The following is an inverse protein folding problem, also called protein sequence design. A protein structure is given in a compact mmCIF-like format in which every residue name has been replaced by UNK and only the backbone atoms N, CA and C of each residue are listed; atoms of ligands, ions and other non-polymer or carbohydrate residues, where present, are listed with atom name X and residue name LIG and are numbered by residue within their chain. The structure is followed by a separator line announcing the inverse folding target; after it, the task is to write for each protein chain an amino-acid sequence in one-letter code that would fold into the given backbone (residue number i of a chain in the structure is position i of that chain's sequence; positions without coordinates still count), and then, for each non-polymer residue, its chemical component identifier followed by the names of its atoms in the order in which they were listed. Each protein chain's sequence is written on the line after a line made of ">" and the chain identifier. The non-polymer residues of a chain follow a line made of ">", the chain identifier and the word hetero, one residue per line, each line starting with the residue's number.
data_IF_448750175647
#
_entry.id   IF_448750175647
#
_cell.length_a   1.000
_cell.length_b   1.000
_cell.length_c   1.000
_cell.angle_alpha   90.00
_cell.angle_beta   90.00
_cell.angle_gamma   90.00
#
_symmetry.space_group_name_H-M   'P 1'
#
loop_
_entity.id
_entity.type
_entity.pdbx_description
1 polymer ?
#
# COMPACT_ATOMS: atom_id res chain seq x y z
N UNK A 1 -13.99 -14.41 -29.93
CA UNK A 1 -14.08 -12.65 -29.56
C UNK A 1 -15.22 -11.89 -30.05
N UNK A 2 -15.47 -12.23 -31.72
CA UNK A 2 -16.50 -11.77 -32.54
C UNK A 2 -17.94 -11.95 -32.22
N UNK A 3 -18.34 -12.87 -31.54
CA UNK A 3 -19.70 -13.69 -30.88
C UNK A 3 -20.07 -12.55 -29.90
N UNK A 4 -19.15 -12.40 -29.05
CA UNK A 4 -19.45 -12.05 -27.78
C UNK A 4 -19.97 -10.02 -28.17
N UNK A 5 -19.29 -9.18 -29.16
CA UNK A 5 -19.92 -8.52 -29.44
C UNK A 5 -21.20 -7.78 -30.19
N UNK A 6 -21.15 -9.42 -31.07
CA UNK A 6 -22.38 -9.27 -31.69
C UNK A 6 -23.70 -8.94 -31.06
N UNK A 7 -23.28 -10.35 -29.42
CA UNK A 7 -24.22 -10.28 -28.86
C UNK A 7 -25.03 -8.97 -28.27
N UNK A 8 -23.87 -8.15 -27.74
CA UNK A 8 -23.60 -7.10 -26.49
C UNK A 8 -24.54 -6.34 -27.30
N UNK A 9 -24.44 -5.80 -29.13
CA UNK A 9 -24.55 -4.31 -30.01
C UNK A 9 -26.21 -4.92 -29.88
N UNK A 10 -26.27 -6.19 -30.08
CA UNK A 10 -27.61 -6.96 -30.56
C UNK A 10 -29.12 -6.01 -29.20
N UNK A 11 -28.08 -6.55 -27.52
CA UNK A 11 -28.90 -6.58 -26.37
C UNK A 11 -28.65 -4.77 -26.65
N UNK A 12 -28.01 -4.07 -26.83
CA UNK A 12 -28.04 -2.59 -26.48
C UNK A 12 -29.19 -2.13 -27.31
N UNK A 13 -29.18 -2.43 -29.06
CA UNK A 13 -30.54 -2.05 -29.73
C UNK A 13 -31.59 -2.62 -29.27
N UNK A 14 -31.54 -3.70 -28.71
CA UNK A 14 -32.97 -3.95 -28.29
C UNK A 14 -33.71 -3.48 -27.41
N UNK A 15 -32.53 -2.80 -26.27
CA UNK A 15 -33.30 -1.86 -25.15
C UNK A 15 -33.59 -1.18 -25.60
N UNK A 16 -33.03 0.03 -26.39
CA UNK A 16 -33.46 0.88 -27.14
C UNK A 16 -34.79 1.12 -28.06
N UNK A 17 -34.83 0.30 -28.60
CA UNK A 17 -35.96 -0.06 -29.52
C UNK A 17 -37.15 -0.32 -28.69
N UNK A 18 -37.19 -0.84 -27.28
CA UNK A 18 -38.28 -1.01 -26.47
C UNK A 18 -38.72 0.34 -25.69
N UNK A 19 -38.34 1.12 -25.81
CA UNK A 19 -38.35 2.06 -25.33
C UNK A 19 -39.48 2.81 -24.96
N UNK A 20 -40.01 3.01 -23.57
CA UNK A 20 -40.95 4.17 -22.59
C UNK A 20 -42.60 3.20 -22.98
N UNK A 21 -43.28 3.32 -24.12
CA UNK A 21 -44.19 2.77 -24.27
C UNK A 21 -44.62 1.43 -24.15
N UNK A 22 -43.84 0.52 -23.17
CA UNK A 22 -44.51 -0.93 -22.77
C UNK A 22 -44.49 -0.85 -21.39
N UNK A 23 -43.93 0.18 -20.39
CA UNK A 23 -44.31 0.69 -18.94
C UNK A 23 -45.80 1.44 -19.18
N UNK A 24 -47.26 0.64 -18.47
CA UNK A 24 -47.90 1.08 -18.46
C UNK A 24 -48.01 2.38 -17.58
N UNK A 25 -48.84 3.28 -17.47
CA UNK A 25 -48.69 4.71 -16.22
C UNK A 25 -48.56 4.37 -15.08
N UNK A 26 -47.49 4.98 -14.57
CA UNK A 26 -47.37 4.29 -12.98
C UNK A 26 -46.18 5.40 -12.84
N UNK A 27 -46.14 5.88 -11.87
CA UNK A 27 -45.54 7.16 -10.51
C UNK A 27 -43.78 6.43 -10.75
N UNK A 28 -43.25 5.42 -11.67
CA UNK A 28 -42.13 4.65 -11.75
C UNK A 28 -41.30 5.90 -11.57
N UNK A 29 -40.15 5.78 -10.80
CA UNK A 29 -38.75 6.57 -10.80
C UNK A 29 -38.13 6.28 -12.35
N UNK A 30 -37.88 7.59 -13.02
CA UNK A 30 -36.91 7.10 -14.37
C UNK A 30 -35.86 6.17 -14.11
N UNK A 31 -34.94 6.10 -13.21
CA UNK A 31 -34.25 4.87 -12.76
C UNK A 31 -34.45 3.58 -12.91
N UNK A 32 -35.72 3.37 -11.69
CA UNK A 32 -36.64 2.27 -12.12
C UNK A 32 -36.63 1.85 -13.30
N UNK A 33 -37.88 2.52 -14.09
CA UNK A 33 -38.22 2.33 -15.57
C UNK A 33 -37.05 2.06 -16.25
N UNK A 34 -35.75 2.97 -16.53
CA UNK A 34 -34.80 1.93 -16.80
C UNK A 34 -33.70 1.13 -16.62
N UNK A 35 -34.08 0.52 -15.40
CA UNK A 35 -33.05 -0.86 -14.96
C UNK A 35 -34.58 -1.86 -15.51
N UNK A 36 -35.42 -1.52 -15.67
CA UNK A 36 -36.87 -2.84 -15.97
C UNK A 36 -36.87 -3.47 -17.28
N UNK A 37 -36.42 -1.90 -17.76
CA UNK A 37 -36.25 -1.85 -19.71
C UNK A 37 -35.12 -2.41 -19.72
N UNK A 38 -34.05 -2.56 -19.59
CA UNK A 38 -33.16 -3.31 -19.50
C UNK A 38 -33.40 -4.84 -19.28
N UNK A 39 -33.70 -4.99 -17.73
CA UNK A 39 -33.82 -6.28 -17.34
C UNK A 39 -35.65 -7.18 -18.28
N UNK A 40 -36.02 -6.58 -18.79
CA UNK A 40 -36.81 -6.93 -20.11
C UNK A 40 -35.82 -7.53 -21.38
N UNK A 41 -35.30 -6.30 -21.56
CA UNK A 41 -34.42 -7.03 -23.07
C UNK A 41 -33.63 -7.90 -22.99
N UNK A 42 -32.81 -7.90 -22.04
CA UNK A 42 -32.39 -9.58 -21.26
C UNK A 42 -33.10 -10.70 -20.76
N UNK A 43 -34.33 -10.81 -20.78
CA UNK A 43 -35.56 -11.54 -20.67
C UNK A 43 -35.74 -12.09 -19.45
N UNK A 44 -35.06 -11.52 -18.37
CA UNK A 44 -35.18 -11.76 -17.03
C UNK A 44 -36.75 -10.99 -16.54
N UNK A 45 -37.49 -10.44 -17.23
CA UNK A 45 -38.39 -9.72 -16.80
C UNK A 45 -39.51 -10.21 -18.16
N UNK A 46 -40.56 -10.76 -17.68
CA UNK A 46 -41.68 -11.11 -19.18
C UNK A 46 -42.54 -10.02 -19.11
N UNK A 47 -42.90 -9.24 -20.15
CA UNK A 47 -44.28 -8.54 -20.38
C UNK A 47 -45.09 -8.36 -20.11
N UNK A 48 -45.86 -9.65 -19.48
CA UNK A 48 -46.98 -10.44 -19.53
C UNK A 48 -47.53 -10.78 -17.96
N UNK A 49 -46.57 -10.38 -16.95
CA UNK A 49 -47.13 -11.16 -15.87
C UNK A 49 -47.03 -9.94 -14.71
N UNK A 50 -48.13 -9.80 -13.84
CA UNK A 50 -48.52 -8.16 -12.86
C UNK A 50 -47.85 -8.88 -11.63
N UNK A 51 -47.43 -10.15 -11.46
CA UNK A 51 -46.96 -10.43 -10.44
C UNK A 51 -45.56 -10.69 -10.58
N UNK A 52 -44.77 -9.27 -9.91
CA UNK A 52 -43.32 -9.40 -9.95
C UNK A 52 -42.86 -10.21 -8.59
N UNK A 53 -42.19 -11.34 -9.03
CA UNK A 53 -41.49 -12.10 -8.32
C UNK A 53 -40.53 -11.42 -6.98
N UNK A 54 -40.92 -11.38 -5.91
CA UNK A 54 -40.25 -10.91 -4.44
C UNK A 54 -38.74 -10.71 -5.36
N UNK A 55 -38.13 -11.92 -5.73
CA UNK A 55 -36.46 -11.84 -6.35
C UNK A 55 -36.49 -10.65 -7.17
N UNK A 56 -37.27 -10.40 -8.73
CA UNK A 56 -37.30 -9.37 -9.44
C UNK A 56 -37.12 -8.11 -8.21
N UNK A 57 -38.31 -7.72 -7.23
CA UNK A 57 -38.38 -6.59 -6.42
C UNK A 57 -36.72 -6.24 -5.99
N UNK A 58 -36.50 -7.42 -5.68
CA UNK A 58 -35.06 -7.40 -4.59
C UNK A 58 -33.82 -6.92 -5.49
N UNK A 59 -33.93 -7.71 -6.73
CA UNK A 59 -32.91 -7.34 -8.04
C UNK A 59 -32.95 -6.12 -8.71
N UNK A 60 -34.20 -5.65 -8.34
CA UNK A 60 -33.97 -3.79 -9.00
C UNK A 60 -33.61 -2.85 -7.82
N UNK A 61 -34.04 -3.28 -6.73
CA UNK A 61 -33.89 -2.62 -5.31
C UNK A 61 -32.52 -2.50 -4.85
N UNK A 62 -31.57 -3.59 -5.25
CA UNK A 62 -30.17 -4.08 -5.23
C UNK A 62 -29.51 -2.92 -6.30
N UNK A 63 -29.97 -3.29 -7.41
CA UNK A 63 -29.35 -1.93 -8.36
C UNK A 63 -29.66 -0.57 -8.70
N UNK A 64 -30.51 -0.36 -8.00
CA UNK A 64 -30.86 0.98 -7.62
C UNK A 64 -29.83 1.66 -6.24
N UNK A 65 -29.90 0.76 -5.51
CA UNK A 65 -28.95 1.10 -4.43
C UNK A 65 -27.47 1.01 -4.61
N UNK A 66 -27.28 0.29 -5.59
CA UNK A 66 -25.38 0.48 -6.18
C UNK A 66 -25.62 1.67 -6.90
N UNK A 67 -26.60 1.93 -8.07
CA UNK A 67 -26.75 3.35 -8.75
C UNK A 67 -26.64 4.41 -8.31
N UNK A 68 -27.14 4.37 -7.28
CA UNK A 68 -27.38 5.82 -6.35
C UNK A 68 -26.24 6.12 -5.47
N UNK A 69 -25.29 5.21 -5.14
CA UNK A 69 -24.20 4.65 -4.58
C UNK A 69 -23.11 5.02 -5.58
N UNK A 70 -23.13 4.96 -6.82
CA UNK A 70 -22.27 5.51 -7.92
C UNK A 70 -22.39 6.36 -8.28
N UNK A 71 -23.29 7.45 -8.48
CA UNK A 71 -23.97 9.03 -8.64
C UNK A 71 -23.69 9.64 -7.43
N UNK A 72 -23.98 8.99 -6.49
CA UNK A 72 -23.27 10.01 -5.17
C UNK A 72 -21.66 10.30 -4.36
N UNK A 73 -20.87 8.74 -5.36
CA UNK A 73 -19.60 9.30 -5.71
C UNK A 73 -19.61 10.78 -6.23
N UNK A 74 -18.80 11.58 -5.85
CA UNK A 74 -18.14 12.50 -6.60
C UNK A 74 -17.10 11.38 -7.83
N UNK A 75 -16.87 12.34 -8.66
CA UNK A 75 -16.23 11.46 -9.72
C UNK A 75 -14.57 11.61 -9.61
N UNK A 76 -13.73 11.28 -8.92
CA UNK A 76 -12.41 11.23 -8.41
C UNK A 76 -11.79 11.87 -9.61
N UNK A 77 -11.24 13.08 -9.30
CA UNK A 77 -10.56 13.49 -10.29
C UNK A 77 -9.28 13.94 -9.53
N UNK A 78 -8.19 12.91 -10.40
CA UNK A 78 -6.70 13.30 -10.04
C UNK A 78 -6.09 14.20 -10.00
N UNK A 79 -6.60 14.82 -10.76
CA UNK A 79 -5.89 16.30 -11.52
C UNK A 79 -5.57 17.52 -10.37
N UNK A 80 -7.10 17.70 -9.90
CA UNK A 80 -7.70 18.46 -9.02
C UNK A 80 -6.82 18.46 -8.00
N UNK A 81 -6.40 16.94 -7.09
CA UNK A 81 -5.57 16.40 -6.11
C UNK A 81 -4.07 16.77 -6.39
N UNK A 82 -3.73 16.60 -7.59
CA UNK A 82 -2.61 16.55 -7.43
C UNK A 82 -1.82 17.58 -6.92
N UNK A 83 -1.61 18.77 -6.75
CA UNK A 83 -0.92 19.99 -6.59
C UNK A 83 -0.93 19.98 -4.58
N UNK A 84 -2.27 19.51 -4.44
CA UNK A 84 -2.16 19.20 -2.73
C UNK A 84 -1.20 17.87 -2.61
N UNK A 85 -1.21 17.06 -3.10
CA UNK A 85 0.25 15.80 -3.07
C UNK A 85 1.13 16.57 -3.45
N UNK A 86 1.30 16.96 -3.64
CA UNK A 86 3.13 17.38 -4.58
C UNK A 86 3.79 18.55 -3.12
N UNK A 87 2.29 19.03 -2.64
CA UNK A 87 2.58 19.72 -1.26
C UNK A 87 3.15 18.85 0.26
N UNK A 88 1.67 18.10 0.53
CA UNK A 88 2.53 16.90 1.17
C UNK A 88 3.33 16.37 0.84
N UNK A 89 3.49 16.03 0.06
CA UNK A 89 5.02 14.87 -0.29
C UNK A 89 6.18 15.74 0.02
N UNK A 90 5.82 17.23 -0.29
CA UNK A 90 7.53 18.27 0.06
C UNK A 90 7.28 18.18 1.61
N UNK A 91 6.28 18.33 2.53
CA UNK A 91 6.44 18.21 3.70
C UNK A 91 6.81 17.18 4.04
N UNK A 92 6.56 15.80 4.09
CA UNK A 92 7.51 14.27 4.21
C UNK A 92 8.87 14.20 3.82
N UNK A 93 9.12 14.75 2.70
CA UNK A 93 10.59 14.85 2.47
C UNK A 93 12.02 16.31 3.27
N UNK A 94 10.73 16.98 3.69
CA UNK A 94 11.32 17.97 4.68
C UNK A 94 11.76 17.15 6.06
N UNK A 95 10.70 16.85 6.73
CA UNK A 95 10.60 16.25 7.86
C UNK A 95 11.81 15.27 7.71
N UNK A 96 11.72 13.87 6.76
CA UNK A 96 13.00 12.99 6.46
C UNK A 96 14.27 13.80 6.61
N UNK A 97 14.78 15.12 5.78
CA UNK A 97 15.74 15.71 5.96
C UNK A 97 15.66 15.93 7.51
N UNK A 98 15.09 16.81 7.83
CA UNK A 98 15.17 17.65 9.47
C UNK A 98 15.21 16.68 10.56
N UNK A 99 14.75 15.34 10.19
CA UNK A 99 15.08 13.80 11.11
C UNK A 99 16.57 13.37 10.90
N UNK A 100 16.93 13.52 10.23
CA UNK A 100 18.50 12.56 9.80
C UNK A 100 19.29 12.77 10.83
N UNK A 101 19.45 13.97 11.36
CA UNK A 101 20.56 14.31 12.53
C UNK A 101 19.94 13.75 13.90
N UNK A 102 18.76 13.42 13.94
CA UNK A 102 18.29 13.17 15.04
C UNK A 102 17.56 11.45 15.24
N UNK A 103 18.33 11.07 14.27
CA UNK A 103 18.29 9.11 14.47
C UNK A 103 17.67 8.78 13.67
N UNK A 104 17.03 9.62 12.16
CA UNK A 104 15.83 9.22 11.32
C UNK A 104 14.68 9.30 11.66
N UNK A 105 14.16 9.42 10.45
CA UNK A 105 12.95 9.96 10.67
C UNK A 105 11.61 8.55 11.20
N UNK A 106 12.00 7.44 10.71
CA UNK A 106 10.75 6.35 11.55
C UNK A 106 10.98 6.70 12.61
N UNK A 107 12.15 6.24 13.36
CA UNK A 107 12.44 6.20 15.10
C UNK A 107 11.63 7.69 14.98
N UNK A 108 12.32 9.07 14.96
CA UNK A 108 11.83 10.08 15.59
C UNK A 108 10.07 9.97 15.41
N UNK A 109 9.46 9.34 14.37
CA UNK A 109 7.80 9.18 14.23
C UNK A 109 7.39 8.24 15.19
N UNK A 110 7.98 6.49 15.19
CA UNK A 110 7.55 6.28 16.11
C UNK A 110 7.63 6.46 17.36
N UNK A 111 8.98 7.39 18.09
CA UNK A 111 8.98 7.61 19.22
C UNK A 111 8.87 8.75 19.59
N UNK A 112 8.55 9.61 19.23
CA UNK A 112 7.76 10.78 18.82
C UNK A 112 7.93 11.68 20.51
N UNK A 113 9.40 12.44 21.17
CA UNK A 113 9.37 12.58 22.28
C UNK A 113 7.98 12.97 22.84
N UNK A 114 7.33 12.46 23.64
CA UNK A 114 5.82 12.91 24.74
C UNK A 114 6.28 14.20 25.93
N UNK A 115 7.45 14.94 25.27
CA UNK A 115 7.90 15.75 26.24
C UNK A 115 7.67 16.80 26.07
N UNK A 116 7.67 17.20 24.69
CA UNK A 116 7.50 18.54 24.15
C UNK A 116 6.43 18.64 23.31
N UNK A 117 5.72 19.80 23.65
CA UNK A 117 4.25 20.32 22.77
C UNK A 117 4.22 19.88 21.52
N UNK A 118 5.95 20.57 20.45
CA UNK A 118 6.00 20.56 19.19
C UNK A 118 6.40 19.37 18.68
N UNK A 119 7.14 18.74 19.13
CA UNK A 119 6.86 16.81 18.87
C UNK A 119 5.74 16.18 18.47
N UNK A 120 5.02 16.59 19.79
CA UNK A 120 3.20 15.80 19.03
C UNK A 120 2.73 16.75 17.90
N UNK A 121 2.34 18.19 18.07
CA UNK A 121 2.10 19.10 17.28
C UNK A 121 2.78 18.50 15.40
N UNK A 122 3.84 18.52 15.20
CA UNK A 122 4.53 18.15 14.40
C UNK A 122 4.16 16.73 13.78
N UNK A 123 4.78 15.62 14.68
CA UNK A 123 4.21 14.28 14.46
C UNK A 123 2.81 14.10 13.64
N UNK A 124 1.40 14.25 14.71
CA UNK A 124 -0.13 14.90 14.10
C UNK A 124 -0.06 15.52 12.75
N UNK A 125 0.76 16.17 12.27
CA UNK A 125 0.90 17.06 11.04
C UNK A 125 1.11 16.12 9.80
N UNK A 126 2.49 15.79 10.10
CA UNK A 126 3.07 14.28 9.53
C UNK A 126 2.07 13.02 9.32
N UNK A 127 0.99 12.72 10.31
CA UNK A 127 0.42 11.62 10.58
C UNK A 127 -0.83 12.45 9.46
N UNK A 128 -1.39 13.01 9.95
CA UNK A 128 -2.80 13.93 8.57
C UNK A 128 -1.96 14.04 7.43
N UNK A 129 -1.18 14.39 7.24
CA UNK A 129 -0.44 14.22 5.65
C UNK A 129 0.02 12.91 4.92
N UNK A 130 0.36 11.71 6.02
CA UNK A 130 0.22 10.52 5.10
C UNK A 130 -0.78 10.02 5.19
N UNK A 131 -1.92 10.46 5.80
CA UNK A 131 -3.46 9.83 5.71
C UNK A 131 -3.89 10.58 4.94
N UNK A 132 -3.87 11.76 4.41
CA UNK A 132 -4.40 12.00 3.03
C UNK A 132 -3.66 11.56 2.15
N UNK A 133 -2.77 11.62 1.90
CA UNK A 133 -1.63 10.77 1.06
C UNK A 133 -2.15 9.25 0.41
N UNK A 134 -1.96 8.36 2.01
CA UNK A 134 -3.09 7.11 1.52
C UNK A 134 -4.22 7.51 0.92
N UNK A 135 -5.11 7.88 1.64
CA UNK A 135 -6.65 7.59 0.87
C UNK A 135 -6.09 8.38 -0.28
N UNK A 136 -5.59 9.30 -1.16
CA UNK A 136 -5.46 9.78 -2.54
C UNK A 136 -5.16 8.73 -3.52
N UNK A 137 -4.05 7.93 -2.69
CA UNK A 137 -3.53 7.04 -3.58
C UNK A 137 -4.07 5.23 -3.79
N UNK A 138 -4.91 5.21 -2.50
CA UNK A 138 -5.80 4.04 -2.04
C UNK A 138 -7.30 4.55 -3.49
N UNK A 139 -7.63 5.37 -3.11
CA UNK A 139 -8.79 6.01 -4.58
C UNK A 139 -7.72 5.91 -5.95
N UNK A 140 -6.70 6.25 -6.31
CA UNK A 140 -6.14 6.11 -7.60
C UNK A 140 -5.96 4.42 -7.86
N UNK A 141 -6.28 3.81 -6.78
CA UNK A 141 -5.16 2.49 -7.34
C UNK A 141 -6.78 1.53 -7.45
N UNK A 142 -7.75 1.75 -6.78
CA UNK A 142 -8.89 1.50 -7.20
C UNK A 142 -9.68 2.20 -8.73
N UNK A 143 -9.38 3.31 -9.27
CA UNK A 143 -9.60 3.64 -11.06
C UNK A 143 -8.90 2.78 -11.32
N UNK A 144 -7.61 2.46 -11.13
CA UNK A 144 -6.51 1.99 -11.62
C UNK A 144 -6.96 0.38 -11.96
N UNK A 145 -7.77 0.01 -11.35
CA UNK A 145 -8.45 -1.68 -10.71
C UNK A 145 -9.18 -1.90 -12.28
N UNK A 146 -10.35 -0.49 -12.83
CA UNK A 146 -10.98 -0.40 -13.44
C UNK A 146 -10.80 -0.44 -14.94
N UNK A 147 -9.59 0.01 -14.92
CA UNK A 147 -8.62 0.27 -16.47
C UNK A 147 -8.15 -0.46 -17.05
N UNK A 148 -8.11 -1.05 -18.30
CA UNK A 148 -7.68 -2.58 -18.47
C UNK A 148 -6.24 -1.94 -18.49
N UNK A 149 -5.06 -2.78 -18.68
CA UNK A 149 -3.52 -2.87 -18.25
C UNK A 149 -3.05 -1.88 -19.48
N UNK A 150 -3.85 -2.25 -20.66
CA UNK A 150 -2.67 -1.84 -22.42
C UNK A 150 -3.34 -0.32 -22.47
N UNK A 151 -4.39 0.37 -21.24
CA UNK A 151 -5.09 1.32 -21.69
C UNK A 151 -4.19 2.07 -20.37
N UNK A 152 -2.73 1.87 -19.81
CA UNK A 152 -2.30 2.36 -18.51
C UNK A 152 -1.18 3.58 -18.88
N UNK A 153 -0.80 3.49 -20.21
CA UNK A 153 0.41 4.05 -20.46
C UNK A 153 0.27 5.94 -20.04
N UNK A 154 -0.93 6.53 -19.89
CA UNK A 154 -1.39 7.72 -19.59
C UNK A 154 -0.69 7.69 -18.26
N UNK A 155 -0.94 6.84 -17.10
CA UNK A 155 -1.01 6.81 -15.92
C UNK A 155 0.16 6.26 -15.31
N UNK A 156 1.36 5.61 -16.16
CA UNK A 156 2.81 5.16 -15.60
C UNK A 156 3.53 6.12 -15.03
N UNK A 157 3.13 7.59 -15.84
CA UNK A 157 4.19 8.90 -14.55
C UNK A 157 3.45 9.04 -13.04
N UNK A 158 2.29 8.73 -13.36
CA UNK A 158 1.53 8.76 -11.81
C UNK A 158 1.92 7.42 -10.94
N UNK A 159 2.07 6.19 -11.53
CA UNK A 159 2.64 4.69 -10.62
C UNK A 159 3.92 5.23 -10.12
N UNK A 160 4.97 6.04 -10.99
CA UNK A 160 5.98 6.46 -10.09
C UNK A 160 6.34 7.25 -9.37
N UNK A 161 5.12 8.38 -9.30
CA UNK A 161 4.83 8.87 -8.22
C UNK A 161 4.19 8.68 -7.18
N UNK A 162 2.82 7.34 -7.19
CA UNK A 162 2.63 6.53 -6.64
C UNK A 162 3.97 5.73 -5.54
N UNK A 163 4.63 5.07 -6.30
CA UNK A 163 6.09 4.02 -5.47
C UNK A 163 6.49 5.41 -5.21
N UNK A 164 7.18 6.41 -5.43
CA UNK A 164 7.56 7.37 -4.50
C UNK A 164 6.98 7.86 -3.26
N UNK A 165 5.35 7.76 -3.43
CA UNK A 165 5.01 8.63 -1.96
C UNK A 165 4.93 6.84 -1.35
N UNK A 166 4.40 5.90 -1.76
CA UNK A 166 4.92 4.39 -1.18
C UNK A 166 5.96 4.56 0.61
N UNK A 167 7.17 4.84 -0.40
CA UNK A 167 8.58 4.76 0.20
C UNK A 167 8.41 5.97 1.05
N UNK A 168 7.68 6.79 0.77
CA UNK A 168 7.58 8.14 2.27
C UNK A 168 7.18 7.49 3.26
N UNK A 169 5.59 6.81 2.91
CA UNK A 169 4.55 7.18 3.79
C UNK A 169 4.14 5.40 4.47
N UNK A 170 4.58 4.80 3.94
CA UNK A 170 4.70 2.85 4.44
C UNK A 170 5.45 2.86 5.44
N UNK A 171 6.22 3.26 5.64
CA UNK A 171 7.51 3.81 6.71
C UNK A 171 7.01 4.37 7.95
N UNK A 172 6.14 4.82 8.10
CA UNK A 172 5.58 5.63 9.33
C UNK A 172 4.27 4.75 9.27
N UNK A 173 3.43 4.14 8.75
CA UNK A 173 2.18 3.08 8.81
C UNK A 173 2.98 2.23 9.42
N UNK A 174 4.33 1.42 8.93
CA UNK A 174 5.32 0.42 10.11
C UNK A 174 5.21 1.04 11.66
N UNK A 175 5.55 2.33 11.35
CA UNK A 175 5.94 2.79 12.55
C UNK A 175 5.19 2.55 13.83
N UNK A 176 3.93 3.18 13.55
CA UNK A 176 2.24 2.86 14.24
C UNK A 176 1.95 1.93 14.27
N UNK A 177 2.12 0.83 12.95
CA UNK A 177 1.76 -0.60 13.30
C UNK A 177 2.55 -1.88 14.52
N UNK A 178 3.79 -1.45 14.59
CA UNK A 178 4.34 -2.00 15.59
C UNK A 178 4.69 -1.23 17.04
N UNK A 179 4.43 0.17 16.81
CA UNK A 179 3.81 0.95 18.26
C UNK A 179 2.71 0.64 18.94
N UNK A 180 2.23 -0.06 18.03
CA UNK A 180 0.53 -0.65 18.61
C UNK A 180 0.88 -2.05 19.01
N UNK A 181 1.69 -2.35 19.00
CA UNK A 181 2.45 -3.61 19.53
C UNK A 181 2.16 -4.93 18.83
N UNK A 182 1.54 -4.60 17.58
CA UNK A 182 1.81 -5.84 16.33
C UNK A 182 2.44 -6.47 15.36
N UNK A 183 2.74 -7.56 14.65
CA UNK A 183 3.81 -7.63 14.53
C UNK A 183 2.84 -8.64 12.98
N UNK A 184 3.86 -9.08 12.28
CA UNK A 184 4.04 -9.57 10.84
C UNK A 184 3.13 -8.42 10.09
N UNK A 185 3.68 -7.33 9.89
CA UNK A 185 3.13 -6.31 9.13
C UNK A 185 2.75 -6.83 7.87
N UNK A 186 3.80 -7.73 6.58
CA UNK A 186 4.01 -8.25 5.72
C UNK A 186 2.46 -8.70 5.16
N UNK A 187 2.42 -9.78 6.23
CA UNK A 187 1.31 -10.51 6.38
C UNK A 187 -0.37 -9.98 6.72
N UNK A 188 0.03 -9.08 7.22
CA UNK A 188 -1.59 -8.56 8.08
C UNK A 188 -1.88 -7.33 8.34
N UNK A 189 -0.57 -6.06 8.26
CA UNK A 189 -0.48 -4.97 8.45
C UNK A 189 -0.44 -4.30 7.03
N UNK A 190 -0.03 -4.87 5.89
CA UNK A 190 0.09 -4.12 4.90
C UNK A 190 -1.14 -3.77 3.71
N UNK A 191 -1.07 -2.18 3.45
CA UNK A 191 -2.09 -2.12 2.99
C UNK A 191 -2.28 -2.62 1.69
N UNK A 192 -3.05 -2.64 0.52
CA UNK A 192 -3.63 -3.24 -0.47
C UNK A 192 -2.66 -2.09 -1.33
N UNK A 193 -3.25 -0.99 -1.30
CA UNK A 193 -2.60 0.26 -2.34
C UNK A 193 -1.36 0.22 -2.41
N UNK A 194 -0.58 -0.08 -1.40
CA UNK A 194 1.00 -0.23 -0.83
C UNK A 194 1.21 -1.75 -2.18
N UNK A 195 1.05 -2.70 -2.03
CA UNK A 195 1.32 -3.74 -2.32
C UNK A 195 0.94 -3.71 -4.15
N UNK A 196 0.16 -2.95 -4.44
CA UNK A 196 -0.43 -2.81 -5.79
C UNK A 196 0.52 -1.86 -6.52
N UNK A 197 0.68 -0.73 -5.84
CA UNK A 197 1.55 0.35 -6.60
C UNK A 197 3.21 -0.06 -6.74
N UNK A 198 3.71 -1.15 -5.74
CA UNK A 198 5.08 -2.08 -5.72
C UNK A 198 5.11 -2.59 -7.11
N UNK A 199 3.99 -3.56 -7.07
CA UNK A 199 3.56 -4.61 -8.07
C UNK A 199 3.75 -4.49 -9.81
N UNK A 200 3.11 -3.00 -10.02
CA UNK A 200 2.74 -2.66 -10.61
C UNK A 200 4.30 -1.74 -11.47
N UNK A 201 4.84 -1.06 -10.50
CA UNK A 201 6.21 -0.19 -10.85
C UNK A 201 7.05 -1.41 -11.42
N UNK A 202 7.15 -2.65 -10.30
CA UNK A 202 8.41 -3.60 -10.32
C UNK A 202 8.00 -4.37 -11.90
N UNK A 203 6.36 -4.55 -12.74
CA UNK A 203 6.38 -4.74 -13.70
C UNK A 203 6.86 -4.36 -15.09
N UNK A 204 7.41 -2.94 -14.41
CA UNK A 204 7.20 -1.96 -15.54
C UNK A 204 9.05 -1.67 -15.44
N UNK A 205 9.65 -2.28 -14.41
CA UNK A 205 11.38 -2.00 -14.52
C UNK A 205 12.24 -2.64 -15.47
N UNK A 206 12.90 -1.92 -16.51
CA UNK A 206 13.97 -2.64 -17.30
C UNK A 206 15.11 -3.09 -15.98
N UNK A 207 15.87 -4.03 -16.87
CA UNK A 207 16.89 -5.03 -15.62
C UNK A 207 18.02 -3.79 -15.31
N UNK A 208 17.71 -3.87 -14.32
CA UNK A 208 18.68 -2.72 -13.71
C UNK A 208 20.22 -2.73 -13.91
N UNK A 209 21.05 -2.05 -14.72
CA UNK A 209 22.57 -1.68 -14.99
C UNK A 209 22.98 -1.79 -13.15
N UNK A 210 23.91 -2.93 -12.86
CA UNK A 210 24.82 -2.38 -11.72
C UNK A 210 24.95 -0.67 -11.21
N UNK A 211 24.59 -0.75 -9.92
CA UNK A 211 24.70 1.00 -8.91
C UNK A 211 26.33 0.90 -9.23
N UNK A 212 26.78 2.41 -8.56
CA UNK A 212 27.78 2.79 -8.61
C UNK A 212 27.69 3.66 -7.16
N UNK A 213 26.70 3.74 -7.18
CA UNK A 213 26.40 5.22 -5.45
C UNK A 213 25.30 3.65 -4.66
N UNK A 214 25.10 4.14 -3.59
CA UNK A 214 24.15 3.55 -2.85
C UNK A 214 23.02 5.34 -2.69
N UNK A 215 21.75 4.26 -2.91
CA UNK A 215 20.41 4.80 -3.03
C UNK A 215 20.31 6.03 -1.97
N UNK A 216 20.04 7.26 -2.17
CA UNK A 216 19.67 7.98 -1.60
C UNK A 216 18.63 7.94 -0.18
N UNK A 217 17.52 6.64 -0.90
CA UNK A 217 16.54 6.34 -0.01
C UNK A 217 16.45 4.75 -0.12
N UNK A 218 16.47 4.28 1.31
CA UNK A 218 16.06 2.87 0.63
C UNK A 218 14.72 2.41 0.10
N UNK A 219 15.08 1.76 -1.36
CA UNK A 219 14.16 1.14 -2.35
C UNK A 219 13.02 0.54 -1.71
N UNK A 220 13.10 -0.71 -0.65
CA UNK A 220 12.08 -0.99 0.18
C UNK A 220 11.57 -0.52 1.20
N UNK A 221 10.02 -0.13 0.96
CA UNK A 221 9.46 0.57 1.99
C UNK A 221 8.84 0.06 2.84
N UNK A 222 9.50 -1.45 2.82
CA UNK A 222 8.91 -2.54 4.12
C UNK A 222 10.00 -3.12 5.17
N UNK A 223 11.37 -1.53 4.55
CA UNK A 223 12.50 -2.51 5.39
C UNK A 223 12.65 -1.99 6.65
N UNK A 224 12.03 -1.17 7.31
CA UNK A 224 11.39 -1.19 9.00
C UNK A 224 10.68 -2.36 9.57
N UNK A 225 9.36 -2.67 8.30
CA UNK A 225 9.05 -4.13 9.45
C UNK A 225 10.12 -5.58 9.09
N UNK A 226 11.08 -5.58 8.03
CA UNK A 226 12.41 -6.34 8.37
C UNK A 226 12.82 -5.99 9.56
N UNK A 227 13.09 -5.11 10.19
CA UNK A 227 14.06 -4.60 11.21
C UNK A 227 13.21 -4.64 12.27
N UNK A 228 11.79 -4.76 12.73
CA UNK A 228 10.98 -4.89 13.73
C UNK A 228 10.88 -6.35 14.01
N UNK A 229 10.76 -7.49 13.03
CA UNK A 229 10.30 -8.62 13.06
C UNK A 229 12.22 -9.51 13.52
N UNK A 230 12.71 -8.42 13.07
CA UNK A 230 14.33 -9.24 13.84
C UNK A 230 14.61 -8.66 15.00
N UNK A 231 14.34 -7.60 15.66
CA UNK A 231 14.28 -7.19 16.57
C UNK A 231 13.41 -7.94 17.98
N UNK A 232 12.03 -8.64 17.35
CA UNK A 232 10.96 -9.39 18.19
C UNK A 232 11.63 -10.70 18.23
N UNK A 233 12.76 -11.67 17.02
CA UNK A 233 13.34 -12.45 16.96
C UNK A 233 14.58 -12.47 18.03
N UNK A 234 15.50 -11.23 18.07
CA UNK A 234 16.45 -10.99 19.15
C UNK A 234 15.39 -11.01 20.55
N UNK A 235 14.99 -10.44 20.73
CA UNK A 235 13.75 -10.32 21.95
C UNK A 235 13.16 -12.05 22.23
N UNK A 236 12.65 -13.26 21.51
CA UNK A 236 12.41 -14.01 21.98
C UNK A 236 13.51 -15.17 22.27
N UNK A 237 14.80 -14.75 21.46
CA UNK A 237 16.21 -15.43 21.68
C UNK A 237 16.68 -15.46 23.45
N UNK A 238 16.42 -14.01 23.91
CA UNK A 238 17.02 -13.41 24.93
C UNK A 238 16.07 -13.98 26.62
N UNK A 239 14.68 -14.11 25.99
CA UNK A 239 13.86 -14.70 26.85
C UNK A 239 14.28 -16.23 27.02
N UNK A 240 14.60 -16.64 28.55
CA UNK A 240 14.95 -17.96 29.03
C UNK A 240 13.99 -18.67 29.13
N UNK A 241 12.73 -18.04 29.06
CA UNK A 241 11.54 -18.75 28.99
C UNK A 241 10.61 -19.58 27.88
N UNK A 242 11.34 -19.24 26.87
CA UNK A 242 11.15 -19.53 25.07
C UNK A 242 11.70 -20.55 25.01
N UNK A 243 10.41 -21.66 24.27
CA UNK A 243 10.29 -23.14 23.53
C UNK A 243 11.73 -23.13 22.93
N UNK A 244 12.41 -24.36 23.04
CA UNK A 244 13.20 -24.80 21.83
C UNK A 244 12.85 -24.59 20.81
N UNK A 245 11.09 -24.76 20.03
CA UNK A 245 10.76 -24.24 19.37
C UNK A 245 10.85 -22.81 18.72
N UNK A 246 10.45 -22.11 19.82
CA UNK A 246 10.44 -20.28 19.46
C UNK A 246 12.19 -20.02 19.05
N UNK A 247 13.06 -20.51 19.56
CA UNK A 247 14.45 -20.20 19.36
C UNK A 247 14.60 -20.62 18.03
N UNK A 248 14.32 -21.74 17.50
CA UNK A 248 14.47 -22.35 16.51
C UNK A 248 13.78 -21.34 15.02
N UNK A 249 12.88 -21.11 15.52
CA UNK A 249 12.32 -20.32 14.17
C UNK A 249 12.57 -18.67 14.59
N UNK A 250 13.00 -18.12 15.59
CA UNK A 250 13.51 -16.89 15.72
C UNK A 250 15.19 -17.13 15.22
N UNK A 251 15.87 -17.97 15.34
CA UNK A 251 16.93 -18.10 14.34
C UNK A 251 16.81 -18.08 13.24
N UNK A 252 15.98 -18.69 13.01
CA UNK A 252 15.79 -18.80 11.45
C UNK A 252 15.10 -17.55 10.52
N UNK A 253 14.34 -17.20 11.16
CA UNK A 253 13.98 -15.27 10.96
C UNK A 253 15.50 -14.73 10.94
N UNK A 254 16.52 -14.74 11.69
CA UNK A 254 17.21 -13.79 12.01
C UNK A 254 18.60 -14.22 10.60
N UNK A 255 18.29 -15.58 10.48
CA UNK A 255 19.23 -15.75 9.14
C UNK A 255 18.40 -15.34 8.00
N UNK A 256 17.11 -14.97 7.67
CA UNK A 256 16.00 -14.83 6.49
C UNK A 256 16.58 -13.23 6.72
N UNK A 257 16.58 -12.48 7.92
CA UNK A 257 16.79 -10.83 7.63
C UNK A 257 18.59 -10.81 7.26
N UNK A 258 19.48 -11.42 7.73
CA UNK A 258 20.85 -11.67 7.11
C UNK A 258 21.01 -11.78 5.39
N UNK A 259 20.27 -12.59 4.59
CA UNK A 259 20.19 -13.24 3.62
C UNK A 259 19.47 -11.65 3.30
N UNK A 260 18.73 -11.34 3.72
CA UNK A 260 17.90 -9.82 3.21
C UNK A 260 18.71 -8.75 3.06
N UNK A 261 19.35 -8.23 4.47
CA UNK A 261 20.47 -7.46 4.18
C UNK A 261 21.62 -7.41 3.07
N UNK A 262 22.45 -8.89 3.21
CA UNK A 262 23.15 -8.92 2.12
C UNK A 262 22.54 -8.52 0.94
N UNK A 263 21.79 -9.06 0.42
CA UNK A 263 21.14 -8.50 -0.67
C UNK A 263 20.86 -6.80 -1.54
N UNK A 264 20.29 -6.37 -0.17
CA UNK A 264 20.11 -5.40 0.04
C UNK A 264 21.45 -4.34 0.13
N UNK A 265 22.43 -4.41 0.35
CA UNK A 265 23.51 -3.59 0.85
C UNK A 265 24.26 -4.18 -0.79
N UNK A 266 24.74 -5.25 -1.23
CA UNK A 266 24.99 -5.61 -2.40
C UNK A 266 24.82 -4.59 -3.55
N UNK A 267 23.36 -4.56 -3.51
CA UNK A 267 22.51 -3.90 -4.79
C UNK A 267 22.85 -2.36 -4.44
N UNK A 268 23.51 -2.09 -3.18
CA UNK A 268 23.58 -0.25 -2.91
C UNK A 268 21.79 0.40 -3.09
N UNK A 269 21.11 -0.97 -2.58
CA UNK A 269 19.40 -0.59 -2.22
C UNK A 269 18.90 -0.24 -1.21
N UNK A 270 19.51 0.17 -0.05
CA UNK A 270 19.54 0.83 1.39
C UNK A 270 20.13 2.33 1.52
N UNK A 271 19.97 2.92 2.30
CA UNK A 271 19.88 4.58 2.45
C UNK A 271 21.26 4.17 3.36
N UNK A 272 22.40 4.79 3.02
CA UNK A 272 23.47 5.33 4.49
C UNK A 272 22.90 5.71 5.86
N UNK A 273 22.23 6.58 5.68
CA UNK A 273 20.70 6.93 6.89
C UNK A 273 20.63 5.27 7.89
N UNK A 274 20.47 4.38 7.33
CA UNK A 274 20.41 3.27 8.48
C UNK A 274 21.35 2.84 9.22
N UNK A 275 23.09 3.47 8.66
CA UNK A 275 24.22 2.82 9.64
C UNK A 275 24.24 4.20 10.70
N UNK A 276 23.20 5.31 10.74
CA UNK A 276 23.32 6.30 12.01
C UNK A 276 23.35 5.91 13.36
N UNK A 277 24.13 6.26 14.44
CA UNK A 277 23.99 5.20 15.57
C UNK A 277 23.06 5.18 16.31
N UNK A 278 21.69 5.88 16.40
CA UNK A 278 20.68 6.00 17.23
C UNK A 278 19.69 5.80 16.57
N UNK A 279 19.68 4.93 15.41
CA UNK A 279 18.30 4.28 14.50
C UNK A 279 18.32 2.94 15.08
N UNK A 280 16.77 2.22 15.10
CA UNK A 280 16.44 1.58 15.09
C UNK A 280 17.15 -0.12 15.19
N UNK A 281 17.85 -0.03 13.64
CA UNK A 281 18.63 -0.93 12.75
C UNK A 281 19.76 -1.00 13.73
N UNK A 282 20.57 0.17 14.03
CA UNK A 282 22.01 -0.02 14.71
C UNK A 282 21.84 0.08 16.52
N UNK A 283 20.19 -0.25 16.96
CA UNK A 283 19.81 -0.88 17.73
C UNK A 283 19.85 -2.11 17.91
N UNK A 284 19.07 -2.75 17.02
CA UNK A 284 19.00 -4.51 16.63
C UNK A 284 20.48 -5.00 16.77
N UNK A 285 21.38 -4.21 15.86
CA UNK A 285 22.51 -4.80 15.55
C UNK A 285 23.24 -4.94 16.83
N UNK A 286 23.51 -3.89 17.82
CA UNK A 286 23.84 -4.36 19.18
C UNK A 286 23.06 -5.42 19.92
N UNK A 287 22.07 -5.25 19.42
CA UNK A 287 21.25 -6.57 20.24
C UNK A 287 21.72 -7.91 19.83
N UNK A 288 21.97 -7.82 18.65
CA UNK A 288 22.44 -9.44 17.22
C UNK A 288 23.49 -9.69 17.56
N UNK A 289 24.31 -8.65 18.04
CA UNK A 289 26.29 -8.98 18.34
C UNK A 289 26.12 -9.62 19.68
N UNK A 290 25.31 -9.02 20.48
CA UNK A 290 25.32 -9.44 21.89
C UNK A 290 24.74 -11.02 22.19
N UNK A 291 24.01 -11.55 21.64
CA UNK A 291 23.57 -12.27 21.42
C UNK A 291 24.29 -13.35 20.51
N UNK A 292 25.04 -13.41 19.27
CA UNK A 292 25.35 -13.80 19.13
C UNK A 292 27.16 -14.18 19.58
N UNK A 293 27.89 -13.23 20.53
CA UNK A 293 29.22 -13.03 20.62
C UNK A 293 30.22 -13.14 19.85
N UNK A 294 31.12 -13.21 20.24
CA UNK A 294 32.55 -12.66 19.37
C UNK A 294 32.84 -13.62 18.23
N UNK A 295 33.03 -14.64 18.50
CA UNK A 295 33.38 -16.04 17.78
C UNK A 295 31.95 -16.14 16.16
N UNK A 296 31.15 -15.47 16.44
CA UNK A 296 30.39 -15.97 15.72
C UNK A 296 30.44 -15.03 14.42
N UNK A 297 30.29 -15.78 13.01
CA UNK A 297 31.35 -15.18 11.94
C UNK A 297 29.96 -15.32 10.27
N UNK A 298 29.27 -14.11 10.57
CA UNK A 298 27.87 -14.28 9.54
C UNK A 298 28.64 -12.98 8.29
N UNK A 299 28.13 -12.96 7.24
CA UNK A 299 28.44 -11.96 6.18
C UNK A 299 28.17 -10.76 7.01
N UNK A 300 27.33 -10.95 7.36
CA UNK A 300 26.56 -9.17 7.99
C UNK A 300 27.34 -8.94 9.49
N UNK A 301 27.61 -10.03 10.24
CA UNK A 301 28.58 -9.30 11.35
C UNK A 301 29.86 -8.98 10.96
N UNK A 302 30.64 -9.14 9.92
CA UNK A 302 31.64 -8.69 9.39
C UNK A 302 31.54 -7.51 8.55
N UNK A 303 30.65 -7.12 7.73
CA UNK A 303 30.25 -6.13 7.00
C UNK A 303 30.01 -5.44 8.21
N UNK A 304 29.51 -4.99 9.25
CA UNK A 304 28.80 -4.55 10.61
C UNK A 304 30.03 -4.37 11.23
N UNK A 305 31.30 -4.96 11.14
CA UNK A 305 32.43 -4.60 12.17
C UNK A 305 33.59 -4.07 11.13
N UNK A 306 33.56 -4.50 10.63
CA UNK A 306 34.96 -3.86 9.17
C UNK A 306 34.28 -2.71 7.63
N UNK A 307 32.73 -2.72 7.65
CA UNK A 307 32.50 -2.48 6.12
C UNK A 307 31.44 -1.26 6.35
N UNK A 308 30.29 -1.39 6.83
CA UNK A 308 29.52 -0.47 7.08
C UNK A 308 29.81 1.31 7.21
N UNK A 309 31.23 1.78 7.85
CA UNK A 309 31.49 3.24 7.66
C UNK A 309 32.05 2.82 6.14
N UNK A 310 32.32 2.55 5.19
CA UNK A 310 32.71 2.60 3.67
C UNK A 310 31.79 2.48 3.15
N UNK A 311 30.40 2.61 3.33
CA UNK A 311 29.05 2.06 2.85
C UNK A 311 29.30 3.63 2.42
N UNK A 312 29.08 4.06 0.84
CA UNK A 312 28.55 5.27 0.50
C UNK A 312 29.71 6.13 0.42
#
# INVERSE_FOLDING_TARGET
>A
MQIYGKTLENLKNRAIYRGISSLGDCGINPLRAGIILQLQAIGVIRSQQQQESNVVKALITEIQGENIQIRRRKPFDPSKRLKDVKIKMMYLKWYIKDTEEQGGYYDSYKYARRRRAEDIREKEKIAKHKDELSEYWEKMVEEMKQIPQKEWAPFRTGLYSGNNCRRLIEPLDIAEYYNAGKKDYLKHGRAEHYILLEKWVNKDKPAMEPRSKACSRTEDSCFWAHVEEAMISCEGLKDGTSSTENRKSATQNLLQFERYMKGSIENLAVSPEIFLGQNSFMKLWREYEKLTGASYNSWLTDFMRNGYRSYA
#
